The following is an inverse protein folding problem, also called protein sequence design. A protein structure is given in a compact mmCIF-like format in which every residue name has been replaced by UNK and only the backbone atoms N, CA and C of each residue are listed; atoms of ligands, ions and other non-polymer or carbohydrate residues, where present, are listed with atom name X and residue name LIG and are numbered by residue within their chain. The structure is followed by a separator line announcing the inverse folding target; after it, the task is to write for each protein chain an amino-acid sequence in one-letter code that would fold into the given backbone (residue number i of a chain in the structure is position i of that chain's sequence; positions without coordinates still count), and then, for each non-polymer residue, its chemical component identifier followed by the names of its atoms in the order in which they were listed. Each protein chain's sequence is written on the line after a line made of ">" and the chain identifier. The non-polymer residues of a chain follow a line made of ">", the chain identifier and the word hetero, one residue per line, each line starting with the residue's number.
data_IF_500367689467
#
_entry.id   IF_500367689467
#
_cell.length_a   1.000
_cell.length_b   1.000
_cell.length_c   1.000
_cell.angle_alpha   90.00
_cell.angle_beta   90.00
_cell.angle_gamma   90.00
#
_symmetry.space_group_name_H-M   'P 1'
#
loop_
_entity.id
_entity.type
_entity.pdbx_description
1 polymer ?
#
# COMPACT_ATOMS: atom_id res chain seq x y z
N UNK A 1 -17.78 -13.31 -4.95
CA UNK A 1 -16.70 -12.83 -4.62
C UNK A 1 -15.34 -13.66 -4.64
N UNK A 2 -14.59 -12.35 -4.93
CA UNK A 2 -13.06 -13.29 -5.63
C UNK A 2 -12.26 -12.85 -4.91
N UNK A 3 -10.96 -13.36 -4.25
CA UNK A 3 -9.91 -14.03 -3.58
C UNK A 3 -9.44 -12.24 -3.68
N UNK A 4 -8.70 -11.41 -2.23
CA UNK A 4 -7.78 -10.68 -3.24
C UNK A 4 -6.45 -11.44 -3.09
N UNK A 5 -5.62 -10.85 -4.01
CA UNK A 5 -3.91 -10.71 -4.63
C UNK A 5 -3.26 -9.90 -4.08
N UNK A 6 -2.10 -10.47 -4.29
CA UNK A 6 -1.03 -9.60 -3.99
C UNK A 6 -0.31 -9.29 -5.58
N UNK A 7 -0.38 -7.77 -6.03
CA UNK A 7 -0.19 -7.43 -6.89
C UNK A 7 0.16 -5.89 -7.59
N UNK A 8 1.22 -5.41 -8.25
CA UNK A 8 1.33 -3.91 -8.12
C UNK A 8 0.39 -3.89 -9.17
N UNK A 9 -0.44 -2.30 -9.10
CA UNK A 9 -1.84 -2.13 -9.98
C UNK A 9 -1.40 -1.88 -10.98
N UNK A 10 -2.49 -2.10 -12.45
CA UNK A 10 -1.87 -1.64 -13.74
C UNK A 10 -2.21 -0.60 -14.06
N UNK A 11 -2.71 0.40 -13.56
CA UNK A 11 -3.02 2.16 -13.56
C UNK A 11 -1.95 2.08 -12.56
N UNK A 12 -1.03 2.18 -11.89
CA UNK A 12 0.04 2.69 -11.09
C UNK A 12 1.18 2.58 -12.36
N UNK A 13 1.69 0.90 -12.79
CA UNK A 13 2.75 0.77 -13.91
C UNK A 13 2.43 2.04 -15.00
N UNK A 14 1.36 2.65 -15.71
CA UNK A 14 0.87 3.28 -16.46
C UNK A 14 1.86 4.93 -15.90
N UNK A 15 0.89 4.71 -14.71
CA UNK A 15 0.69 6.31 -13.99
C UNK A 15 2.33 7.12 -13.83
N UNK A 16 3.44 6.02 -13.25
CA UNK A 16 4.79 5.99 -13.38
C UNK A 16 5.13 6.63 -14.58
N UNK A 17 4.93 5.96 -15.62
CA UNK A 17 5.46 6.67 -16.97
C UNK A 17 5.11 8.10 -17.40
N UNK A 18 3.71 8.40 -16.59
CA UNK A 18 2.75 9.80 -16.52
C UNK A 18 3.46 10.74 -15.77
N UNK A 19 3.96 10.32 -14.55
CA UNK A 19 4.63 11.23 -13.38
C UNK A 19 3.64 11.57 -12.36
N UNK A 20 2.02 10.83 -12.10
CA UNK A 20 1.43 11.11 -11.44
C UNK A 20 2.48 11.05 -10.05
N UNK A 21 3.25 10.25 -9.69
CA UNK A 21 3.22 9.66 -8.38
C UNK A 21 4.67 10.55 -8.38
N UNK A 22 4.15 11.37 -7.32
CA UNK A 22 5.75 12.48 -6.37
C UNK A 22 6.13 11.57 -5.27
N UNK A 23 7.52 10.36 -5.34
CA UNK A 23 7.95 9.98 -3.92
C UNK A 23 8.37 10.63 -2.84
N UNK A 24 9.09 11.32 -3.81
CA UNK A 24 9.57 13.03 -2.87
C UNK A 24 9.51 14.43 -3.91
N UNK A 25 10.52 15.51 -3.18
CA UNK A 25 9.80 16.68 -3.23
C UNK A 25 10.44 17.08 -4.23
N UNK A 26 11.75 16.06 -5.00
CA UNK A 26 12.98 16.74 -6.14
C UNK A 26 12.43 17.53 -7.09
N UNK A 27 11.15 17.46 -7.61
CA UNK A 27 10.29 18.50 -8.67
C UNK A 27 9.10 18.79 -7.90
N UNK A 28 7.92 18.23 -7.52
CA UNK A 28 7.24 19.20 -7.12
C UNK A 28 6.81 18.41 -5.95
N UNK A 29 6.11 19.23 -4.74
CA UNK A 29 5.45 18.89 -3.39
C UNK A 29 5.12 17.22 -3.92
N UNK A 30 6.00 16.59 -2.52
CA UNK A 30 6.11 14.90 -2.47
C UNK A 30 4.24 14.51 -1.86
N UNK A 31 3.74 13.42 -2.49
CA UNK A 31 2.67 13.30 -2.46
C UNK A 31 2.62 12.55 -1.43
N UNK A 32 1.17 12.71 -0.69
CA UNK A 32 0.69 11.57 0.46
C UNK A 32 0.19 10.25 0.00
N UNK A 33 1.07 8.88 0.58
CA UNK A 33 0.65 7.94 0.56
C UNK A 33 0.41 7.50 1.68
N UNK A 34 -1.11 6.72 1.08
CA UNK A 34 -1.71 6.05 2.87
C UNK A 34 -2.18 4.24 2.41
N UNK A 35 -1.86 3.15 3.67
CA UNK A 35 -2.01 2.45 3.56
C UNK A 35 -3.56 1.56 4.31
N UNK A 36 -4.24 0.98 3.35
CA UNK A 36 -5.65 0.36 4.48
C UNK A 36 -5.82 -0.56 4.21
N UNK A 37 -6.73 -1.32 5.21
CA UNK A 37 -6.79 -2.29 5.40
C UNK A 37 -8.12 -2.91 4.78
N UNK A 38 -8.54 -4.03 4.03
CA UNK A 38 -9.66 -4.98 3.15
C UNK A 38 -9.93 -6.18 3.75
N UNK A 39 -11.37 -6.45 4.02
CA UNK A 39 -11.98 -7.43 4.55
C UNK A 39 -11.63 -8.28 3.52
N UNK A 40 -11.73 -9.64 3.77
CA UNK A 40 -11.58 -10.78 2.89
C UNK A 40 -12.44 -11.16 1.48
N UNK A 41 -12.37 -11.25 0.55
CA UNK A 41 -12.87 -11.98 -0.76
C UNK A 41 -13.35 -10.35 -1.60
N UNK A 42 -12.27 -9.06 -1.64
CA UNK A 42 -13.35 -8.01 -2.07
C UNK A 42 -12.38 -7.98 -3.32
N UNK A 43 -11.70 -8.97 -4.38
CA UNK A 43 -11.49 -8.85 -5.15
C UNK A 43 -10.51 -8.25 -5.71
N UNK A 44 -9.82 -7.27 -4.65
CA UNK A 44 -8.63 -6.34 -4.64
C UNK A 44 -7.48 -7.30 -5.26
N UNK A 45 -6.64 -6.58 -6.14
CA UNK A 45 -5.95 -7.13 -7.29
C UNK A 45 -5.29 -5.66 -8.41
N UNK A 46 -4.23 -6.74 -9.18
CA UNK A 46 -3.67 -5.76 -10.66
C UNK A 46 -4.66 -5.18 -10.64
N UNK A 47 -6.18 -4.98 -11.24
CA UNK A 47 -7.14 -4.54 -11.18
C UNK A 47 -7.75 -3.29 -10.61
N UNK A 48 -7.06 -3.25 -9.12
CA UNK A 48 -7.43 -2.06 -8.60
C UNK A 48 -7.35 -0.63 -9.01
N UNK A 49 -7.42 0.81 -9.25
CA UNK A 49 -7.56 1.79 -9.70
C UNK A 49 -7.61 2.62 -9.04
N UNK A 50 -7.96 2.79 -7.72
CA UNK A 50 -8.02 3.70 -6.49
C UNK A 50 -8.62 3.10 -5.20
N UNK A 51 -7.97 4.06 -4.29
CA UNK A 51 -9.02 3.73 -2.81
C UNK A 51 -10.62 3.82 -3.13
N UNK A 52 -10.84 3.22 -2.33
CA UNK A 52 -12.40 3.73 -2.13
C UNK A 52 -12.89 2.86 -0.85
N UNK A 53 -13.85 3.37 0.33
CA UNK A 53 -13.74 3.23 1.47
C UNK A 53 -14.97 1.47 1.27
N UNK A 54 -15.31 1.13 -0.08
CA UNK A 54 -16.24 -0.34 -0.32
C UNK A 54 -15.13 -1.43 0.42
N UNK A 55 -15.51 -2.00 0.90
CA UNK A 55 -14.85 -3.33 1.56
C UNK A 55 -13.58 -2.95 2.69
N UNK A 56 -13.54 -1.97 2.74
CA UNK A 56 -12.21 -1.35 3.76
C UNK A 56 -12.99 -1.75 5.22
N UNK A 57 -11.99 -2.23 6.24
CA UNK A 57 -12.22 -2.82 7.61
C UNK A 57 -12.36 -1.56 8.17
N UNK A 58 -13.76 -1.38 9.71
CA UNK A 58 -13.98 -0.95 10.49
C UNK A 58 -13.87 -1.39 11.70
N UNK A 59 -13.57 -0.84 12.76
CA UNK A 59 -13.58 -1.43 13.99
C UNK A 59 -12.94 -0.24 15.17
N UNK A 60 -12.96 -0.42 15.94
CA UNK A 60 -11.99 0.52 17.26
C UNK A 60 -10.96 0.59 17.19
N UNK A 61 -10.20 1.80 17.02
CA UNK A 61 -8.98 2.49 16.84
C UNK A 61 -8.46 2.49 15.13
N UNK A 62 -9.37 1.98 14.03
CA UNK A 62 -9.31 2.09 13.02
C UNK A 62 -9.83 3.19 12.26
N UNK A 63 -9.38 3.73 11.65
CA UNK A 63 -10.13 5.17 10.67
C UNK A 63 -10.23 4.70 9.13
N UNK A 64 -11.26 4.84 8.58
CA UNK A 64 -11.13 4.59 7.04
C UNK A 64 -10.28 5.48 6.28
N UNK A 65 -9.54 4.86 5.17
CA UNK A 65 -8.59 5.68 4.67
C UNK A 65 -7.21 5.27 4.87
N UNK A 66 -6.82 4.28 6.70
CA UNK A 66 -5.90 3.34 7.41
C UNK A 66 -5.01 4.61 7.15
N UNK A 67 -3.74 4.23 7.29
CA UNK A 67 -2.52 5.03 7.96
C UNK A 67 -1.47 5.34 6.91
N UNK A 68 -0.66 6.39 7.02
CA UNK A 68 -0.11 7.31 6.17
C UNK A 68 1.19 6.13 6.47
N UNK A 69 1.86 6.06 4.54
CA UNK A 69 2.87 5.60 4.33
C UNK A 69 4.11 6.63 3.85
N UNK A 70 5.54 6.88 4.34
CA UNK A 70 6.32 7.22 4.15
C UNK A 70 7.17 6.55 3.14
N UNK A 71 7.84 6.86 2.02
CA UNK A 71 8.51 6.32 1.15
C UNK A 71 10.17 6.69 1.17
N UNK A 72 10.51 5.46 0.99
CA UNK A 72 12.43 6.38 0.67
C UNK A 72 12.40 6.97 -0.88
N UNK A 73 13.20 7.86 -0.94
CA UNK A 73 13.01 8.45 -2.41
C UNK A 73 13.77 7.29 -3.19
N UNK A 74 13.21 7.64 -4.91
CA UNK A 74 13.41 6.48 -5.74
C UNK A 74 14.61 6.55 -6.12
N UNK A 75 15.61 5.41 -6.18
CA UNK A 75 17.02 5.19 -6.42
C UNK A 75 17.46 4.06 -7.19
N UNK A 76 18.39 3.90 -7.32
CA UNK A 76 19.09 2.61 -8.37
C UNK A 76 19.79 2.11 -7.60
N UNK A 77 19.28 0.70 -7.10
CA UNK A 77 19.89 -0.34 -6.48
C UNK A 77 20.54 -1.33 -7.45
N UNK A 78 21.56 -2.36 -7.34
CA UNK A 78 22.40 -3.15 -8.04
C UNK A 78 23.07 -2.39 -9.52
N UNK A 79 22.99 -1.33 -9.75
CA UNK A 79 23.08 -0.43 -11.07
C UNK A 79 22.34 -0.37 -12.12
N UNK A 80 20.91 -1.15 -11.82
CA UNK A 80 19.91 -0.92 -13.10
C UNK A 80 18.50 -0.79 -12.62
N UNK A 81 18.15 -1.04 -11.69
CA UNK A 81 17.18 -1.15 -11.03
C UNK A 81 16.36 0.04 -10.38
N UNK A 82 15.44 0.51 -10.72
CA UNK A 82 14.99 1.76 -9.61
C UNK A 82 14.03 1.09 -8.96
N UNK A 83 14.62 1.17 -7.63
CA UNK A 83 13.89 0.89 -5.96
C UNK A 83 12.96 2.10 -5.57
N UNK A 84 11.85 1.60 -4.68
CA UNK A 84 11.27 2.13 -3.68
C UNK A 84 10.41 1.41 -2.47
N UNK A 85 10.59 1.52 -0.77
CA UNK A 85 10.40 1.14 -0.27
C UNK A 85 9.82 1.80 0.98
N UNK A 86 8.80 1.25 2.24
CA UNK A 86 8.25 2.51 2.66
C UNK A 86 10.24 2.71 3.60
N UNK A 87 9.87 3.81 4.68
CA UNK A 87 11.32 4.43 5.48
C UNK A 87 10.88 3.09 6.82
N UNK A 88 10.05 2.62 6.76
CA UNK A 88 9.58 2.11 8.07
C UNK A 88 8.02 1.21 8.01
N UNK A 89 8.21 -0.08 8.43
CA UNK A 89 6.99 -1.07 8.85
C UNK A 89 5.80 -0.11 9.08
N UNK A 90 4.68 -0.78 8.34
CA UNK A 90 3.60 0.22 8.69
C UNK A 90 2.53 -0.67 9.73
N UNK A 91 2.27 0.37 10.24
CA UNK A 91 1.61 0.32 11.74
C UNK A 91 0.21 0.77 12.43
N UNK A 92 -0.74 -0.23 12.36
CA UNK A 92 -1.93 0.12 12.59
C UNK A 92 -2.31 -0.21 14.09
N UNK A 93 -1.91 1.31 14.97
CA UNK A 93 -1.94 0.89 16.16
C UNK A 93 -3.40 0.72 17.08
N UNK A 94 -3.27 -0.15 18.38
CA UNK A 94 -4.43 -0.50 18.97
C UNK A 94 -5.82 -0.36 18.38
N UNK A 95 -5.71 -1.65 17.37
CA UNK A 95 -7.30 -1.90 16.12
C UNK A 95 -7.45 -2.89 17.45
N UNK A 96 -9.33 -2.79 17.25
CA UNK A 96 -10.37 -3.50 17.15
C UNK A 96 -11.05 -4.23 15.82
N UNK A 97 -10.53 -4.97 15.28
CA UNK A 97 -11.37 -5.34 13.62
C UNK A 97 -11.48 -7.13 13.93
N UNK A 98 -12.84 -7.39 14.20
CA UNK A 98 -13.46 -8.58 15.05
C UNK A 98 -13.75 -9.29 13.11
N UNK A 99 -14.08 -8.30 11.62
CA UNK A 99 -14.25 -9.18 10.60
C UNK A 99 -12.56 -9.52 10.37
N UNK A 100 -13.22 -10.68 9.91
CA UNK A 100 -11.74 -11.14 8.82
C UNK A 100 -11.15 -9.97 7.82
N UNK A 101 -10.09 -9.94 8.04
CA UNK A 101 -9.41 -9.26 6.25
C UNK A 101 -7.92 -9.48 6.08
N UNK A 102 -7.62 -9.50 4.67
CA UNK A 102 -6.52 -10.38 4.26
C UNK A 102 -5.60 -9.66 3.35
N UNK A 103 -5.45 -8.31 3.16
CA UNK A 103 -5.02 -7.18 2.35
C UNK A 103 -5.27 -5.92 3.08
N UNK A 104 -3.74 -5.38 2.28
CA UNK A 104 -3.46 -4.00 2.37
C UNK A 104 -3.57 -3.12 1.19
N UNK A 105 -4.33 -2.38 0.71
CA UNK A 105 -4.03 -1.23 -0.38
C UNK A 105 -3.15 -0.35 0.15
N UNK A 106 -1.97 -0.15 -0.51
CA UNK A 106 -0.80 1.08 -1.12
C UNK A 106 -1.62 1.84 -2.23
N UNK A 107 -2.26 2.97 -1.40
CA UNK A 107 -2.59 4.11 -2.53
C UNK A 107 -2.02 5.64 -2.70
N UNK A 108 -2.00 6.75 -3.32
CA UNK A 108 -1.72 7.78 -3.30
C UNK A 108 -2.83 8.75 -2.75
N UNK A 109 -3.17 9.19 -1.55
CA UNK A 109 -3.66 9.58 -1.35
C UNK A 109 -4.04 11.47 -1.24
N UNK A 110 -3.02 11.92 -2.39
CA UNK A 110 -3.17 13.60 -2.81
C UNK A 110 -3.06 13.16 -4.55
N UNK A 111 -3.14 12.72 -5.02
CA UNK A 111 -3.44 11.96 -6.47
C UNK A 111 -4.71 11.49 -6.49
N UNK A 112 -5.93 12.01 -6.22
CA UNK A 112 -7.00 11.10 -6.63
C UNK A 112 -7.13 9.87 -6.18
N UNK A 113 -6.66 9.17 -4.87
CA UNK A 113 -6.34 7.86 -4.26
C UNK A 113 -6.08 7.12 -5.22
N UNK A 114 -5.30 7.14 -5.76
CA UNK A 114 -4.76 6.52 -6.62
C UNK A 114 -3.83 4.75 -6.52
N UNK A 115 -4.54 3.94 -6.97
CA UNK A 115 -3.99 2.77 -6.28
C UNK A 115 -2.50 2.66 -6.52
N UNK A 116 -1.75 2.06 -5.94
CA UNK A 116 -0.02 1.52 -6.61
C UNK A 116 0.06 0.34 -6.37
N UNK A 117 -0.13 -0.79 -4.93
CA UNK A 117 -0.16 -1.74 -4.54
C UNK A 117 -1.36 -2.67 -4.03
N UNK A 118 -1.71 -4.16 -4.07
CA UNK A 118 -2.50 -4.52 -3.23
C UNK A 118 -1.33 -5.41 -2.40
N UNK A 119 -1.38 -5.59 -1.12
CA UNK A 119 -0.64 -6.87 -0.67
C UNK A 119 -1.33 -7.92 0.54
N UNK A 120 -1.60 -9.05 0.12
CA UNK A 120 -2.43 -9.52 0.63
C UNK A 120 -1.76 -10.98 1.62
N UNK A 121 -2.38 -11.38 2.57
CA UNK A 121 -1.68 -12.04 3.90
C UNK A 121 -2.48 -12.69 4.29
N UNK A 122 -2.58 -13.34 5.26
CA UNK A 122 -3.02 -14.67 5.28
C UNK A 122 -4.36 -13.71 6.78
N UNK A 123 -5.32 -14.04 6.58
CA UNK A 123 -6.49 -13.58 7.07
C UNK A 123 -6.31 -13.37 8.79
N UNK A 124 -6.78 -12.22 9.08
CA UNK A 124 -6.42 -11.78 10.67
C UNK A 124 -7.71 -11.22 11.11
N UNK A 125 -7.86 -11.14 12.33
CA UNK A 125 -8.72 -10.66 13.31
C UNK A 125 -8.03 -10.35 14.10
N UNK A 126 -7.74 -8.42 14.60
CA UNK A 126 -6.69 -7.58 15.47
C UNK A 126 -8.20 -7.46 17.09
N UNK A 127 -7.89 -7.77 18.06
CA UNK A 127 -8.23 -7.28 19.11
C UNK A 127 -7.64 -6.08 20.15
N UNK A 128 -7.70 -5.22 20.37
CA UNK A 128 -7.20 -4.21 20.88
C UNK A 128 -5.28 -4.35 21.39
N UNK A 129 -4.42 -4.69 19.88
CA UNK A 129 -3.53 -4.60 19.56
C UNK A 129 -2.83 -4.23 17.98
N UNK A 130 -1.50 -3.62 17.89
CA UNK A 130 -1.05 -3.49 16.93
C UNK A 130 -0.79 -3.99 15.64
N UNK A 131 -1.24 -3.84 14.53
CA UNK A 131 -0.93 -5.22 13.61
C UNK A 131 0.02 -4.04 12.28
N UNK A 132 1.43 -5.30 12.48
CA UNK A 132 2.52 -4.41 11.74
C UNK A 132 2.91 -5.27 10.43
N UNK A 133 2.99 -4.41 9.34
CA UNK A 133 2.96 -4.53 8.24
C UNK A 133 4.90 -4.85 8.13
N UNK A 134 5.25 -5.80 7.82
CA UNK A 134 7.01 -5.93 7.79
C UNK A 134 7.00 -5.42 6.32
N UNK A 135 7.69 -4.26 5.88
CA UNK A 135 8.47 -3.99 4.50
C UNK A 135 9.47 -4.36 4.48
N UNK A 136 9.87 -4.89 3.68
CA UNK A 136 11.29 -5.75 3.00
C UNK A 136 12.24 -4.29 2.69
N UNK A 137 13.80 -5.17 2.37
CA UNK A 137 14.24 -4.16 2.33
C UNK A 137 14.69 -3.14 0.87
N UNK A 138 15.23 -1.81 1.06
CA UNK A 138 14.84 -0.84 -0.02
C UNK A 138 16.34 -1.46 -1.07
N UNK A 139 16.09 -2.71 -1.98
CA UNK A 139 16.97 -3.14 -2.64
C UNK A 139 16.41 -4.04 -3.94
N UNK A 140 17.38 -4.18 -4.36
CA UNK A 140 17.12 -4.94 -6.17
C UNK A 140 16.86 -6.31 -5.47
N UNK A 141 16.14 -7.11 -6.05
CA UNK A 141 14.84 -8.00 -6.20
C UNK A 141 14.60 -8.26 -4.67
N UNK A 142 14.12 -7.37 -3.75
CA UNK A 142 13.70 -6.88 -2.64
C UNK A 142 12.57 -6.04 -2.28
N UNK A 143 12.91 -4.90 -3.00
CA UNK A 143 12.03 -3.51 -2.72
C UNK A 143 10.47 -3.86 -3.10
N UNK A 144 9.75 -3.20 -2.45
CA UNK A 144 8.12 -3.14 -2.38
C UNK A 144 8.15 -2.37 -3.56
N UNK A 145 8.66 -1.65 -4.59
CA UNK A 145 8.35 -1.70 -5.57
C UNK A 145 9.76 -1.60 -6.31
N UNK A 146 9.68 -2.74 -7.82
CA UNK A 146 10.87 -2.16 -8.20
C UNK A 146 10.70 -2.26 -9.69
N UNK A 147 11.56 -1.16 -10.90
CA UNK A 147 11.31 -1.22 -12.14
C UNK A 147 13.18 -1.47 -12.84
N UNK A 148 13.04 -2.76 -13.23
CA UNK A 148 14.22 -3.53 -14.11
C UNK A 148 14.41 -3.42 -15.42
#
# INVERSE_FOLDING_TARGET
>A
MTANATAICNSFKIELLKGFHAFNSDFRTADTFKAALYTQNQGMGAGTTAYTTAGEVSGSGYTAGGVPVTFVAPALSGGSSAVTTPTANIVFPAITIASPFDCALVYNASQGNRAVGVYAFAAQSINNADMTLIVPADGQGQALVEID
#
